data_IF_666302113614
#
_entry.id   IF_666302113614
#
_cell.length_a   1.000
_cell.length_b   1.000
_cell.length_c   1.000
_cell.angle_alpha   90.00
_cell.angle_beta   90.00
_cell.angle_gamma   90.00
#
_symmetry.space_group_name_H-M   'P 1'
#
loop_
_entity.id
_entity.type
_entity.pdbx_description
1 polymer ?
#
# COMPACT_ATOMS: atom_id res chain seq x y z
N UNK A 1 57.75 -31.56 -38.20
CA UNK A 1 58.21 -32.52 -37.63
C UNK A 1 58.46 -32.52 -36.09
N UNK A 2 58.47 -33.04 -35.20
CA UNK A 2 58.66 -33.39 -33.51
C UNK A 2 57.73 -32.18 -32.85
N UNK A 3 56.70 -31.92 -32.21
CA UNK A 3 56.22 -32.87 -31.02
C UNK A 3 57.02 -32.97 -29.69
N UNK A 4 56.48 -32.26 -28.79
CA UNK A 4 56.49 -32.20 -28.02
C UNK A 4 54.99 -32.45 -26.62
N UNK A 5 54.80 -33.32 -26.45
CA UNK A 5 53.88 -33.86 -25.48
C UNK A 5 54.08 -33.92 -24.11
N UNK A 6 53.22 -33.04 -23.00
CA UNK A 6 53.14 -34.01 -21.85
C UNK A 6 51.59 -33.74 -21.24
N UNK A 7 51.08 -34.00 -21.15
CA UNK A 7 49.73 -34.85 -20.56
C UNK A 7 49.46 -33.67 -19.53
N UNK A 8 47.88 -33.89 -19.70
CA UNK A 8 47.04 -34.24 -18.15
C UNK A 8 45.47 -34.89 -18.61
N UNK A 9 45.19 -35.90 -18.29
CA UNK A 9 44.16 -36.51 -18.26
C UNK A 9 43.15 -36.09 -17.94
N UNK A 10 41.97 -36.54 -18.81
CA UNK A 10 40.35 -36.92 -19.17
C UNK A 10 39.79 -36.79 -17.66
N UNK A 11 38.96 -35.83 -17.24
CA UNK A 11 38.07 -36.31 -16.48
C UNK A 11 36.87 -35.17 -17.42
N UNK A 12 35.84 -36.47 -18.35
CA UNK A 12 34.54 -36.22 -18.71
C UNK A 12 33.43 -36.45 -17.07
N UNK A 13 33.09 -35.27 -17.00
CA UNK A 13 31.61 -34.95 -16.10
C UNK A 13 30.59 -34.26 -16.82
N UNK A 14 29.74 -35.55 -17.08
CA UNK A 14 28.70 -34.85 -17.72
C UNK A 14 27.99 -34.70 -16.32
N UNK A 15 27.48 -33.48 -16.35
CA UNK A 15 26.18 -33.53 -15.85
C UNK A 15 25.54 -32.01 -15.99
N UNK A 16 24.72 -32.38 -16.47
CA UNK A 16 23.59 -31.57 -17.09
C UNK A 16 23.29 -30.89 -16.09
N UNK A 17 23.17 -29.68 -15.95
CA UNK A 17 22.54 -28.48 -15.00
C UNK A 17 20.90 -28.50 -15.23
N UNK A 18 20.35 -29.07 -15.36
CA UNK A 18 18.83 -29.25 -15.28
C UNK A 18 18.64 -28.47 -14.41
N UNK A 19 18.59 -27.63 -14.12
CA UNK A 19 18.29 -26.66 -13.20
C UNK A 19 16.39 -26.54 -12.98
N UNK A 20 15.90 -27.44 -12.19
CA UNK A 20 14.31 -27.48 -11.43
C UNK A 20 13.43 -26.25 -11.89
N UNK A 21 12.98 -25.82 -12.68
CA UNK A 21 11.62 -25.13 -13.19
C UNK A 21 10.65 -26.16 -12.47
N UNK A 22 10.56 -27.33 -12.74
CA UNK A 22 9.46 -28.44 -11.81
C UNK A 22 9.29 -28.27 -10.90
N UNK A 23 10.65 -27.51 -9.66
CA UNK A 23 10.01 -27.31 -8.08
C UNK A 23 9.22 -25.99 -7.58
N UNK A 24 9.45 -25.32 -9.24
CA UNK A 24 8.44 -23.86 -8.77
C UNK A 24 6.72 -24.44 -8.83
N UNK A 25 6.60 -24.74 -9.78
CA UNK A 25 5.32 -25.33 -10.53
C UNK A 25 4.55 -26.30 -9.42
N UNK A 26 5.69 -27.33 -9.19
CA UNK A 26 5.18 -28.43 -7.73
C UNK A 26 4.81 -27.70 -6.91
N UNK A 27 5.53 -26.80 -6.15
CA UNK A 27 5.48 -25.72 -5.10
C UNK A 27 3.93 -25.38 -5.20
N UNK A 28 3.41 -24.33 -5.80
CA UNK A 28 2.12 -23.68 -6.94
C UNK A 28 0.88 -24.37 -6.86
N UNK A 29 1.37 -26.20 -7.59
CA UNK A 29 0.53 -26.96 -7.21
C UNK A 29 -0.06 -27.60 -6.48
N UNK A 30 0.95 -28.02 -5.18
CA UNK A 30 0.92 -28.35 -4.26
C UNK A 30 0.12 -27.65 -3.15
N UNK A 31 0.70 -26.10 -3.03
CA UNK A 31 -0.41 -25.08 -2.76
C UNK A 31 -2.06 -24.85 -3.00
N UNK A 32 -1.81 -24.73 -4.17
CA UNK A 32 -3.27 -24.96 -4.54
C UNK A 32 -3.92 -26.12 -4.21
N UNK A 33 -3.59 -27.63 -4.26
CA UNK A 33 -4.33 -28.34 -4.43
C UNK A 33 -4.59 -28.65 -2.64
N UNK A 34 -3.13 -28.07 -2.00
CA UNK A 34 -3.74 -28.14 -0.51
C UNK A 34 -5.26 -26.84 0.29
N UNK A 35 -5.08 -26.27 -0.44
CA UNK A 35 -6.19 -25.20 -0.32
C UNK A 35 -7.87 -26.49 -1.04
N UNK A 36 -7.35 -26.95 -1.91
CA UNK A 36 -8.69 -28.01 -2.30
C UNK A 36 -8.99 -29.36 -1.62
N UNK A 37 -8.17 -29.91 -1.19
CA UNK A 37 -8.13 -31.34 -0.73
C UNK A 37 -8.25 -31.40 1.24
N UNK A 38 -8.08 -30.01 1.35
CA UNK A 38 -9.02 -29.71 2.74
C UNK A 38 -10.28 -29.89 2.86
N UNK A 39 -11.08 -29.94 1.80
CA UNK A 39 -12.56 -30.54 1.73
C UNK A 39 -12.85 -31.60 1.56
N UNK A 40 -12.19 -32.71 1.36
CA UNK A 40 -12.38 -33.74 0.49
C UNK A 40 -11.82 -35.40 1.06
N UNK A 41 -11.56 -35.42 2.28
CA UNK A 41 -11.09 -36.58 2.54
C UNK A 41 -11.06 -36.59 4.32
N UNK A 42 -12.61 -36.93 4.40
CA UNK A 42 -12.36 -38.09 5.97
C UNK A 42 -12.18 -39.61 5.53
N UNK A 43 -11.68 -40.46 5.73
CA UNK A 43 -11.37 -42.00 6.10
C UNK A 43 -10.47 -41.90 7.71
N UNK A 44 -11.79 -42.49 8.16
CA UNK A 44 -12.05 -43.47 9.64
C UNK A 44 -10.34 -43.81 10.38
N UNK A 45 -10.54 -43.45 11.25
CA UNK A 45 -10.06 -44.74 12.87
C UNK A 45 -10.56 -44.27 14.16
N UNK A 46 -11.81 -45.02 14.26
CA UNK A 46 -12.91 -44.80 15.31
C UNK A 46 -11.60 -45.37 16.48
N UNK A 47 -11.54 -45.04 17.64
CA UNK A 47 -11.14 -45.75 18.99
C UNK A 47 -12.10 -45.25 19.94
N UNK A 48 -12.70 -46.41 20.61
CA UNK A 48 -14.19 -46.21 21.64
C UNK A 48 -14.15 -46.02 23.07
N UNK A 49 -13.80 -44.50 22.98
CA UNK A 49 -14.66 -44.05 24.55
C UNK A 49 -15.43 -43.29 24.81
N UNK A 50 -16.27 -43.84 24.99
CA UNK A 50 -17.84 -43.39 24.72
C UNK A 50 -17.92 -42.39 26.63
N UNK A 51 -17.55 -40.93 26.35
CA UNK A 51 -18.82 -40.41 27.53
C UNK A 51 -19.30 -39.30 27.00
N UNK A 52 -20.46 -39.65 26.40
CA UNK A 52 -21.71 -39.25 25.70
C UNK A 52 -22.03 -38.16 26.55
N UNK A 53 -22.19 -37.04 26.42
CA UNK A 53 -22.92 -35.82 26.67
C UNK A 53 -23.19 -35.62 28.08
N UNK A 54 -23.33 -34.13 28.16
CA UNK A 54 -24.18 -33.53 29.22
C UNK A 54 -25.53 -32.99 28.12
N UNK A 55 -26.81 -33.39 28.61
CA UNK A 55 -27.46 -32.34 28.32
C UNK A 55 -27.74 -30.97 28.21
N UNK A 56 -27.42 -30.75 27.25
CA UNK A 56 -27.22 -29.12 27.10
C UNK A 56 -26.33 -28.67 25.74
N UNK A 57 -27.24 -29.33 24.85
CA UNK A 57 -26.29 -29.54 23.42
C UNK A 57 -27.52 -28.08 22.50
N UNK A 58 -26.14 -27.23 22.26
CA UNK A 58 -26.18 -26.72 21.27
C UNK A 58 -26.08 -26.68 20.10
N UNK A 59 -26.54 -26.42 18.86
CA UNK A 59 -26.32 -26.79 17.60
C UNK A 59 -24.97 -25.84 17.16
N UNK A 60 -24.44 -26.85 17.43
CA UNK A 60 -22.68 -26.14 16.65
C UNK A 60 -21.90 -27.65 16.15
N UNK A 61 -22.51 -27.81 14.96
CA UNK A 61 -21.94 -28.95 14.04
C UNK A 61 -21.00 -27.67 12.68
N UNK A 62 -20.79 -26.99 13.15
CA UNK A 62 -19.92 -26.17 11.74
C UNK A 62 -18.70 -26.80 12.53
N UNK A 63 -17.56 -27.06 11.53
CA UNK A 63 -15.90 -26.89 11.65
C UNK A 63 -15.56 -25.66 12.36
N UNK A 64 -14.92 -25.90 13.85
CA UNK A 64 -14.48 -24.87 14.54
C UNK A 64 -12.67 -25.08 14.73
N UNK A 65 -12.14 -26.37 14.15
CA UNK A 65 -10.78 -25.69 13.69
C UNK A 65 -10.72 -25.63 12.78
N UNK A 66 -10.67 -23.71 13.32
CA UNK A 66 -10.02 -23.19 12.82
C UNK A 66 -8.20 -23.26 12.51
N UNK A 67 -7.78 -23.87 11.70
CA UNK A 67 -6.38 -23.94 11.34
C UNK A 67 -5.27 -23.21 11.45
N UNK A 68 -5.88 -21.86 11.64
CA UNK A 68 -5.27 -20.72 11.83
C UNK A 68 -3.75 -20.52 12.38
N UNK A 69 -2.77 -20.70 11.15
CA UNK A 69 -1.16 -20.62 11.69
C UNK A 69 -0.70 -19.42 11.16
N UNK A 70 -0.65 -18.41 11.88
CA UNK A 70 -0.11 -17.07 11.76
C UNK A 70 0.86 -17.13 11.55
N UNK A 71 2.10 -17.99 12.05
CA UNK A 71 3.08 -17.47 11.57
C UNK A 71 3.73 -18.30 10.11
N UNK A 72 2.95 -19.48 9.72
CA UNK A 72 2.79 -20.28 8.42
C UNK A 72 2.89 -18.94 7.00
N UNK A 73 1.42 -18.13 7.80
CA UNK A 73 0.50 -16.98 6.82
C UNK A 73 1.56 -15.73 6.87
N UNK A 74 2.31 -15.21 7.68
CA UNK A 74 3.44 -14.11 8.05
C UNK A 74 4.35 -14.37 6.97
N UNK A 75 4.84 -16.02 7.21
CA UNK A 75 6.27 -16.58 6.45
C UNK A 75 6.21 -16.65 4.53
N UNK A 76 4.36 -16.92 4.09
CA UNK A 76 3.88 -17.20 3.00
C UNK A 76 4.10 -15.24 2.55
N UNK A 77 4.18 -14.49 3.24
CA UNK A 77 3.68 -13.43 3.12
C UNK A 77 5.19 -12.55 2.06
N UNK A 78 6.21 -13.05 3.63
CA UNK A 78 7.41 -12.29 3.44
C UNK A 78 8.04 -12.80 2.01
N UNK A 79 8.03 -13.90 2.13
CA UNK A 79 8.55 -14.68 0.85
C UNK A 79 7.71 -13.51 -0.97
N UNK A 80 6.51 -14.08 -0.55
CA UNK A 80 5.78 -13.45 -2.00
C UNK A 80 6.38 -11.95 -2.04
N UNK A 81 6.80 -10.65 -0.84
CA UNK A 81 6.89 -9.86 -0.77
C UNK A 81 9.17 -9.88 -1.39
N UNK A 82 9.51 -10.65 -0.81
CA UNK A 82 10.64 -11.05 -1.65
C UNK A 82 10.65 -10.86 -3.05
N UNK A 83 9.89 -11.98 -3.55
CA UNK A 83 9.34 -12.40 -4.84
C UNK A 83 9.31 -10.81 -5.54
N UNK A 84 8.67 -10.59 -4.97
CA UNK A 84 7.99 -9.04 -6.17
C UNK A 84 8.84 -8.32 -5.95
N UNK A 85 9.72 -7.46 -4.85
CA UNK A 85 10.94 -7.26 -5.27
C UNK A 85 12.44 -7.71 -6.00
N UNK A 86 11.92 -9.07 -6.16
CA UNK A 86 12.90 -9.56 -6.96
C UNK A 86 12.78 -8.84 -8.88
N UNK A 87 11.55 -9.37 -8.71
CA UNK A 87 10.44 -8.91 -9.93
C UNK A 87 11.22 -7.58 -10.46
N UNK A 88 10.64 -6.21 -9.50
CA UNK A 88 11.18 -5.21 -9.30
C UNK A 88 12.75 -4.60 -9.80
N UNK A 89 13.48 -5.54 -9.10
CA UNK A 89 15.01 -4.88 -9.14
C UNK A 89 15.41 -5.57 -10.77
N UNK A 90 14.23 -6.92 -11.31
CA UNK A 90 14.78 -7.22 -12.63
C UNK A 90 14.09 -6.38 -13.57
N UNK A 91 12.87 -5.71 -13.38
CA UNK A 91 12.53 -4.67 -14.21
C UNK A 91 13.89 -3.43 -13.97
N UNK A 92 14.06 -2.94 -13.15
CA UNK A 92 14.87 -1.70 -12.91
C UNK A 92 16.10 -1.64 -13.78
N UNK A 93 16.64 -3.35 -13.48
CA UNK A 93 18.10 -3.45 -14.76
C UNK A 93 17.74 -3.27 -15.85
N UNK A 94 16.36 -3.97 -16.50
CA UNK A 94 16.04 -4.31 -17.74
C UNK A 94 15.69 -2.65 -18.31
N UNK A 95 15.03 -1.86 -17.95
CA UNK A 95 15.05 -0.61 -18.30
C UNK A 95 16.07 0.76 -17.91
N UNK A 96 16.89 0.35 -17.19
CA UNK A 96 17.83 1.02 -17.01
C UNK A 96 19.46 0.86 -17.62
N UNK A 97 19.48 -0.07 -17.62
CA UNK A 97 20.94 -0.59 -18.19
C UNK A 97 20.76 -1.20 -19.62
N UNK A 98 19.72 -2.41 -19.71
CA UNK A 98 19.70 -2.72 -20.91
C UNK A 98 18.94 -2.63 -22.15
N UNK A 99 17.76 -1.94 -21.65
CA UNK A 99 16.83 -1.13 -22.85
C UNK A 99 16.92 0.08 -23.17
N UNK A 100 17.81 0.59 -24.32
CA UNK A 100 17.76 2.26 -24.83
C UNK A 100 16.95 2.49 -25.37
N UNK A 101 16.66 4.02 -25.35
CA UNK A 101 15.73 4.73 -26.32
C UNK A 101 15.57 4.13 -27.82
N UNK A 102 16.36 3.69 -28.41
CA UNK A 102 16.34 2.98 -29.44
C UNK A 102 15.83 1.78 -29.50
N UNK A 103 15.94 1.21 -28.36
CA UNK A 103 15.38 -0.62 -28.73
C UNK A 103 13.86 -0.52 -28.00
N UNK A 104 13.16 0.71 -27.45
CA UNK A 104 12.22 0.96 -27.15
C UNK A 104 11.02 1.24 -28.85
N UNK A 105 11.09 0.50 -29.50
CA UNK A 105 9.84 0.12 -30.15
C UNK A 105 7.97 0.53 -30.06
N UNK A 106 7.12 1.16 -30.74
CA UNK A 106 6.26 1.20 -30.23
C UNK A 106 4.91 -0.29 -30.15
N UNK A 107 5.70 -1.44 -30.53
CA UNK A 107 5.36 -2.85 -29.99
C UNK A 107 5.18 -3.02 -28.51
N UNK A 108 6.60 -2.94 -28.18
CA UNK A 108 7.09 -2.73 -27.01
C UNK A 108 6.48 -1.84 -26.16
N UNK A 109 6.61 -0.80 -26.38
CA UNK A 109 5.98 0.42 -25.50
C UNK A 109 3.94 -0.19 -25.56
N UNK A 110 3.50 -0.92 -26.60
CA UNK A 110 2.13 -1.44 -26.63
C UNK A 110 1.89 -2.14 -25.78
N UNK A 111 3.00 -3.26 -25.74
CA UNK A 111 2.86 -4.60 -24.69
C UNK A 111 3.23 -4.21 -23.42
N UNK A 112 3.89 -3.26 -22.68
CA UNK A 112 4.32 -2.64 -21.82
C UNK A 112 2.66 -2.08 -21.04
N UNK A 113 2.31 -0.94 -22.11
CA UNK A 113 0.75 -0.79 -21.18
C UNK A 113 -0.31 -1.53 -21.55
N UNK A 114 0.00 -2.77 -21.90
CA UNK A 114 -1.26 -3.65 -21.90
C UNK A 114 -0.50 -4.33 -20.51
N UNK A 115 0.22 -4.42 -20.17
CA UNK A 115 0.84 -5.60 -19.43
C UNK A 115 0.54 -5.36 -18.00
N UNK A 116 0.31 -6.02 -16.74
CA UNK A 116 -0.10 -5.63 -15.80
C UNK A 116 0.64 -4.72 -14.68
N UNK A 117 2.03 -3.78 -15.43
CA UNK A 117 2.99 -3.84 -14.60
C UNK A 117 2.32 -2.22 -14.22
N UNK A 118 2.00 -1.20 -14.86
CA UNK A 118 1.58 -0.23 -14.20
C UNK A 118 0.46 -0.16 -13.28
N UNK A 119 -0.55 -1.13 -13.77
CA UNK A 119 -1.70 -1.63 -12.50
C UNK A 119 -0.85 -2.08 -11.08
N UNK A 120 -0.26 -2.71 -11.17
CA UNK A 120 0.84 -3.27 -10.17
C UNK A 120 1.37 -2.12 -9.20
N UNK A 121 2.14 -1.05 -9.98
CA UNK A 121 2.63 -0.18 -9.76
C UNK A 121 1.55 0.83 -9.05
N UNK A 122 0.59 1.30 -9.53
CA UNK A 122 -0.33 1.81 -8.72
C UNK A 122 -0.74 0.89 -8.03
N UNK A 123 -1.39 -0.04 -7.59
CA UNK A 123 -1.46 -1.07 -6.28
C UNK A 123 -0.66 -0.76 -5.22
N UNK A 124 0.49 -0.95 -5.62
CA UNK A 124 1.58 -0.78 -4.16
C UNK A 124 1.50 1.11 -3.83
N UNK A 125 1.50 2.20 -4.60
CA UNK A 125 1.61 3.26 -4.32
C UNK A 125 0.25 3.85 -3.85
N UNK A 126 -0.92 3.19 -3.90
CA UNK A 126 -2.57 3.58 -3.68
C UNK A 126 -2.18 2.74 -2.09
N UNK A 127 -1.78 2.10 -1.54
CA UNK A 127 -1.24 1.48 -0.62
C UNK A 127 -1.18 2.82 1.01
N UNK A 128 -2.10 3.37 1.26
CA UNK A 128 -1.69 4.00 2.14
C UNK A 128 -1.68 3.94 3.69
N UNK A 129 -1.21 2.54 4.04
CA UNK A 129 -1.30 2.16 5.33
C UNK A 129 0.09 2.65 5.87
N UNK A 130 0.16 3.46 6.10
CA UNK A 130 1.57 3.61 6.80
C UNK A 130 2.35 2.94 7.78
N UNK A 131 1.52 1.96 8.54
CA UNK A 131 1.92 0.70 9.36
C UNK A 131 2.78 -0.34 8.03
N UNK A 132 2.37 -1.09 6.94
CA UNK A 132 2.51 -1.47 6.13
C UNK A 132 3.66 -0.86 5.42
N UNK A 133 4.18 0.51 5.36
CA UNK A 133 5.00 1.43 5.01
C UNK A 133 5.81 0.89 5.68
N UNK A 134 5.82 1.37 7.02
CA UNK A 134 6.84 1.26 8.54
C UNK A 134 7.67 0.02 8.29
N UNK A 135 6.50 -0.94 7.95
CA UNK A 135 6.95 -2.35 8.56
C UNK A 135 7.60 -3.31 7.32
N UNK A 136 7.23 -2.65 5.89
CA UNK A 136 7.35 -3.36 4.77
C UNK A 136 8.03 -2.20 3.72
N UNK A 137 8.99 -1.39 4.86
CA UNK A 137 9.35 -0.28 3.56
C UNK A 137 10.21 -0.69 2.08
N UNK A 138 10.78 -1.95 2.13
CA UNK A 138 11.54 -2.34 1.46
C UNK A 138 10.67 -2.69 -0.08
N UNK A 139 9.22 -3.32 -0.05
CA UNK A 139 8.51 -2.98 -1.36
C UNK A 139 8.46 -2.06 -1.63
N UNK A 140 7.73 -1.28 -1.11
CA UNK A 140 7.57 -0.12 -1.66
C UNK A 140 8.61 1.10 -2.48
N UNK A 141 9.63 0.79 -1.53
CA UNK A 141 11.39 1.21 -1.70
C UNK A 141 11.61 0.55 -3.42
N UNK A 142 11.55 -0.40 -3.53
CA UNK A 142 12.41 -0.80 -4.82
C UNK A 142 10.84 -0.23 -5.82
N UNK A 143 9.22 -0.27 -5.17
CA UNK A 143 8.19 0.44 -6.23
C UNK A 143 8.43 1.24 -6.61
N UNK A 144 9.43 2.79 -5.94
CA UNK A 144 9.67 3.66 -6.44
C UNK A 144 10.63 4.23 -7.12
N UNK A 145 11.93 2.77 -6.96
CA UNK A 145 13.04 3.04 -7.72
C UNK A 145 12.42 2.61 -9.58
N UNK A 146 11.72 1.66 -9.00
CA UNK A 146 11.08 0.81 -10.56
C UNK A 146 10.09 2.32 -11.06
N UNK A 147 9.44 3.04 -10.50
CA UNK A 147 8.62 4.44 -11.21
C UNK A 147 9.93 5.21 -11.26
N UNK A 148 10.74 5.60 -10.73
CA UNK A 148 11.78 6.35 -11.38
C UNK A 148 12.71 5.82 -12.44
N UNK A 149 13.10 4.56 -12.61
CA UNK A 149 13.48 4.07 -13.27
C UNK A 149 13.01 4.24 -14.40
N UNK A 150 11.43 4.32 -14.92
CA UNK A 150 10.66 4.39 -16.03
C UNK A 150 10.42 5.67 -16.67
N UNK A 151 10.55 6.55 -15.55
CA UNK A 151 10.58 8.05 -15.61
C UNK A 151 12.05 8.67 -16.57
N UNK A 152 12.91 8.00 -16.43
CA UNK A 152 14.19 7.75 -16.86
C UNK A 152 14.02 7.92 -17.99
N UNK A 153 13.33 7.43 -18.54
CA UNK A 153 13.14 6.87 -20.03
C UNK A 153 11.88 8.11 -21.05
N UNK A 154 12.52 8.78 -22.10
CA UNK A 154 11.35 9.79 -22.46
C UNK A 154 10.19 8.90 -23.41
N UNK A 155 10.45 7.83 -23.25
CA UNK A 155 9.14 7.16 -24.26
C UNK A 155 8.38 6.43 -23.14
N UNK A 156 8.91 6.00 -22.18
CA UNK A 156 8.37 5.58 -20.91
C UNK A 156 7.48 6.73 -20.03
N UNK A 157 8.07 7.76 -19.83
CA UNK A 157 7.49 8.55 -19.55
C UNK A 157 6.05 9.12 -19.63
N UNK A 158 6.10 9.54 -21.17
CA UNK A 158 5.56 9.69 -21.82
C UNK A 158 3.94 9.06 -22.01
N UNK A 159 4.50 7.33 -21.59
CA UNK A 159 3.07 6.10 -21.66
C UNK A 159 2.76 6.68 -20.28
N UNK A 160 3.78 7.01 -19.31
CA UNK A 160 3.21 7.15 -17.66
C UNK A 160 2.50 7.99 -17.62
N UNK A 161 2.66 8.97 -18.30
CA UNK A 161 1.93 10.69 -17.64
C UNK A 161 0.34 10.57 -18.66
N UNK A 162 0.29 9.39 -19.82
CA UNK A 162 -0.61 9.44 -21.02
C UNK A 162 -1.47 8.25 -19.72
N UNK A 163 -0.92 7.05 -19.12
CA UNK A 163 -2.14 5.83 -19.22
C UNK A 163 -2.39 6.06 -17.54
N UNK A 164 -1.10 6.40 -16.46
CA UNK A 164 -1.16 6.45 -15.31
C UNK A 164 -1.91 7.53 -14.12
N UNK A 165 -2.33 7.31 -13.04
CA UNK A 165 -2.59 8.62 -12.12
C UNK A 165 -1.13 8.74 -11.18
N UNK A 166 -0.30 7.78 -11.19
CA UNK A 166 1.26 7.99 -10.58
C UNK A 166 1.48 9.42 -10.02
N UNK A 167 1.42 10.36 -10.58
CA UNK A 167 2.04 11.57 -9.85
C UNK A 167 1.00 11.52 -8.73
N UNK A 168 -0.47 11.67 -8.72
CA UNK A 168 -1.54 11.79 -7.83
C UNK A 168 -1.12 10.66 -6.80
N UNK A 169 -0.81 9.51 -6.70
CA UNK A 169 -0.91 8.14 -5.64
C UNK A 169 0.33 9.08 -4.91
N UNK A 170 1.84 9.15 -5.70
CA UNK A 170 2.78 9.71 -5.25
C UNK A 170 2.41 10.73 -3.95
N UNK A 171 1.83 11.60 -4.67
CA UNK A 171 1.39 12.80 -3.73
C UNK A 171 0.92 12.92 -2.88
N UNK A 172 -0.55 11.18 -2.77
CA UNK A 172 -1.14 11.28 -1.48
C UNK A 172 -0.69 10.87 -0.63
N UNK A 173 -0.12 9.72 -1.59
CA UNK A 173 1.50 8.68 -0.14
C UNK A 173 2.68 10.05 0.96
N UNK A 174 2.97 10.72 0.01
CA UNK A 174 3.67 12.28 0.26
C UNK A 174 3.20 12.68 1.62
N UNK A 175 1.71 12.92 1.21
CA UNK A 175 0.86 13.98 2.04
C UNK A 175 0.71 12.81 3.57
N UNK A 176 0.24 11.84 3.21
CA UNK A 176 0.00 10.64 4.28
C UNK A 176 1.18 10.48 5.20
N UNK A 177 2.45 10.17 4.59
CA UNK A 177 3.80 9.94 5.12
C UNK A 177 4.08 11.35 6.12
N UNK A 178 3.92 12.83 5.40
CA UNK A 178 4.05 13.91 6.06
C UNK A 178 3.35 14.36 7.49
N UNK A 179 1.66 13.89 7.24
CA UNK A 179 1.19 14.07 8.02
C UNK A 179 1.54 13.16 9.57
N UNK A 180 1.75 11.90 9.03
CA UNK A 180 2.24 11.32 10.09
C UNK A 180 3.72 11.57 11.38
N UNK A 181 4.21 11.78 10.41
CA UNK A 181 5.36 12.32 10.97
C UNK A 181 5.12 13.56 11.73
N UNK A 182 4.51 14.38 11.17
CA UNK A 182 4.21 15.77 11.82
C UNK A 182 3.51 15.43 13.26
N UNK A 183 2.57 14.46 13.24
CA UNK A 183 1.67 13.78 14.54
C UNK A 183 2.37 13.65 15.75
N UNK A 184 3.37 12.50 15.64
CA UNK A 184 4.22 11.49 15.73
C UNK A 184 5.25 12.27 16.72
N UNK A 185 5.64 13.38 16.12
CA UNK A 185 7.31 14.28 16.53
C UNK A 185 8.49 12.65 17.20
N UNK A 186 8.28 11.61 16.09
CA UNK A 186 9.59 10.97 16.62
C UNK A 186 10.34 10.40 15.40
N UNK A 187 11.31 11.12 15.62
CA UNK A 187 12.78 11.09 14.57
C UNK A 187 13.25 9.58 14.30
N UNK A 188 12.44 8.64 15.45
CA UNK A 188 13.49 7.30 15.46
C UNK A 188 13.02 6.17 14.28
N UNK A 189 12.21 6.63 13.59
CA UNK A 189 11.78 5.13 12.77
C UNK A 189 12.66 5.63 11.18
N UNK A 190 14.12 5.13 11.25
CA UNK A 190 15.12 5.38 9.98
C UNK A 190 14.38 4.82 8.68
N UNK A 191 13.68 3.84 8.91
CA UNK A 191 13.19 3.55 7.36
C UNK A 191 11.88 4.40 6.54
N UNK A 192 11.08 4.99 7.52
CA UNK A 192 9.74 5.42 7.34
C UNK A 192 10.82 6.86 6.86
N UNK A 193 11.66 7.41 7.47
CA UNK A 193 12.42 8.72 7.38
C UNK A 193 13.18 8.46 5.66
N UNK A 194 13.85 7.65 5.31
CA UNK A 194 14.48 6.98 4.54
C UNK A 194 13.44 6.75 2.89
N UNK A 195 12.65 6.36 3.16
CA UNK A 195 11.45 6.13 2.57
C UNK A 195 10.86 7.81 2.13
N UNK A 196 10.63 8.30 3.00
CA UNK A 196 9.99 9.46 2.93
C UNK A 196 11.21 10.62 2.23
N UNK A 197 12.46 10.61 2.13
CA UNK A 197 13.36 10.98 1.46
C UNK A 197 13.13 10.54 0.01
N UNK A 198 13.25 9.44 0.03
CA UNK A 198 13.24 9.28 -1.45
C UNK A 198 11.79 9.23 -2.34
N UNK A 199 10.69 9.40 -1.20
CA UNK A 199 9.66 9.54 -2.06
C UNK A 199 9.02 10.54 -2.66
N UNK A 200 9.73 11.97 -1.66
CA UNK A 200 9.79 13.29 -2.12
C UNK A 200 11.20 13.94 -3.37
N UNK A 201 12.19 13.11 -3.51
CA UNK A 201 12.63 12.70 -4.49
C UNK A 201 12.37 12.89 -5.99
N UNK A 202 11.53 11.61 -6.03
CA UNK A 202 10.65 11.10 -7.20
C UNK A 202 9.58 11.94 -6.90
N UNK A 203 8.81 12.90 -5.99
CA UNK A 203 7.65 13.77 -6.99
C UNK A 203 8.11 14.93 -7.16
N UNK A 204 9.52 15.68 -6.73
CA UNK A 204 9.93 16.82 -7.07
C UNK A 204 10.36 16.71 -8.62
N UNK A 205 11.20 15.45 -8.84
CA UNK A 205 11.48 15.04 -10.01
C UNK A 205 9.82 14.87 -11.18
N UNK A 206 9.13 14.53 -10.80
CA UNK A 206 7.89 14.77 -11.95
C UNK A 206 7.45 15.89 -11.89
N UNK A 207 7.41 16.75 -10.70
CA UNK A 207 6.87 18.21 -10.94
C UNK A 207 7.84 18.79 -11.61
N UNK A 208 9.56 19.00 -11.53
CA UNK A 208 10.02 19.64 -12.36
C UNK A 208 9.52 18.96 -13.92
N UNK A 209 9.77 17.69 -14.32
CA UNK A 209 9.36 16.78 -15.64
C UNK A 209 8.03 17.92 -16.31
N UNK A 210 6.71 17.86 -15.40
CA UNK A 210 5.97 18.71 -15.76
C UNK A 210 5.92 20.36 -16.37
N UNK A 211 6.52 20.57 -15.82
CA UNK A 211 6.99 22.23 -15.76
C UNK A 211 7.07 22.19 -16.67
N UNK A 212 8.28 21.47 -17.01
CA UNK A 212 9.40 21.99 -18.67
C UNK A 212 8.18 21.19 -19.54
N UNK A 213 7.39 20.50 -19.75
CA UNK A 213 6.60 19.96 -20.42
C UNK A 213 5.55 21.13 -20.85
N UNK A 214 4.68 21.63 -19.73
CA UNK A 214 4.26 22.77 -19.53
C UNK A 214 4.69 24.00 -20.16
N UNK A 215 6.20 24.36 -20.10
CA UNK A 215 6.50 25.53 -20.83
C UNK A 215 7.10 24.98 -22.08
N UNK A 216 7.12 24.08 -22.36
CA UNK A 216 7.65 23.46 -24.05
C UNK A 216 5.88 23.41 -25.20
N UNK A 217 4.69 23.19 -24.13
CA UNK A 217 3.56 22.95 -24.74
C UNK A 217 3.03 24.17 -25.03
N UNK A 218 3.66 25.49 -23.87
CA UNK A 218 2.47 26.60 -24.38
C UNK A 218 2.36 27.39 -25.25
N UNK A 219 3.25 26.71 -26.73
CA UNK A 219 3.37 27.31 -28.02
C UNK A 219 2.15 26.84 -28.43
N UNK A 220 1.55 25.56 -28.24
CA UNK A 220 0.24 25.09 -28.75
C UNK A 220 -0.84 24.89 -27.73
N UNK A 221 -2.09 25.35 -28.28
CA UNK A 221 -3.40 25.07 -27.77
C UNK A 221 -4.23 24.73 -26.83
N UNK A 222 -5.21 25.82 -26.04
CA UNK A 222 -5.86 26.03 -25.57
C UNK A 222 -7.13 25.34 -25.99
N UNK A 223 -7.57 24.05 -25.60
CA UNK A 223 -8.53 23.60 -25.91
C UNK A 223 -9.20 22.97 -24.54
N UNK A 224 -9.69 24.02 -24.15
CA UNK A 224 -11.16 24.06 -22.99
C UNK A 224 -11.95 22.91 -23.56
N UNK A 225 -12.19 21.82 -23.47
CA UNK A 225 -13.32 21.07 -23.40
C UNK A 225 -14.32 21.58 -22.22
N UNK A 226 -15.07 22.04 -22.31
CA UNK A 226 -16.01 21.93 -21.44
C UNK A 226 -16.92 20.90 -20.70
N UNK A 227 -16.48 19.90 -20.41
CA UNK A 227 -17.10 18.80 -20.04
C UNK A 227 -18.51 19.38 -19.44
N UNK A 228 -19.82 19.00 -19.42
CA UNK A 228 -20.82 18.85 -19.07
C UNK A 228 -20.79 18.13 -17.21
N UNK A 229 -20.53 18.18 -16.13
CA UNK A 229 -20.33 17.83 -15.47
C UNK A 229 -21.81 17.30 -14.87
N UNK A 230 -21.96 15.97 -14.37
CA UNK A 230 -23.02 15.76 -13.72
C UNK A 230 -23.76 15.76 -12.32
N UNK A 231 -24.86 16.15 -11.73
CA UNK A 231 -25.33 16.54 -10.50
C UNK A 231 -24.68 15.63 -9.05
N UNK A 232 -24.26 14.38 -9.46
CA UNK A 232 -23.68 13.81 -9.02
C UNK A 232 -21.92 13.74 -8.82
N UNK A 233 -21.86 13.97 -10.23
CA UNK A 233 -20.20 14.30 -9.82
C UNK A 233 -19.95 16.11 -9.68
N UNK A 234 -20.44 17.04 -9.76
CA UNK A 234 -20.68 17.99 -9.02
C UNK A 234 -20.46 18.08 -7.44
N UNK A 235 -22.20 16.67 -7.00
CA UNK A 235 -22.22 16.51 -5.63
C UNK A 235 -20.49 16.12 -5.04
N UNK A 236 -20.25 15.37 -5.67
CA UNK A 236 -18.71 14.18 -4.98
C UNK A 236 -17.78 15.62 -5.06
N UNK A 237 -17.65 16.13 -5.91
CA UNK A 237 -15.96 17.33 -6.05
C UNK A 237 -16.50 18.09 -5.27
N UNK A 238 -17.61 18.55 -4.52
CA UNK A 238 -18.16 19.63 -3.76
C UNK A 238 -17.63 19.05 -2.26
N UNK A 239 -18.78 17.87 -1.82
CA UNK A 239 -18.51 17.00 -0.91
C UNK A 239 -17.09 16.64 -0.44
N UNK A 240 -16.21 16.41 -1.56
CA UNK A 240 -15.45 15.32 -1.04
C UNK A 240 -13.81 16.31 -0.25
N UNK A 241 -14.41 17.69 -0.72
CA UNK A 241 -13.45 19.14 -0.09
C UNK A 241 -14.03 18.96 1.69
N UNK A 242 -15.09 18.43 2.00
CA UNK A 242 -15.79 18.54 3.26
C UNK A 242 -15.60 17.30 4.17
N UNK A 243 -15.15 16.42 3.57
CA UNK A 243 -15.19 14.77 4.27
C UNK A 243 -14.15 14.87 5.34
N UNK A 244 -13.39 15.45 5.15
CA UNK A 244 -12.14 15.40 6.45
C UNK A 244 -11.33 17.17 6.80
N UNK A 245 -11.89 17.12 8.53
CA UNK A 245 -11.19 18.87 8.40
C UNK A 245 -10.83 18.66 10.21
N UNK A 246 -10.22 19.23 10.54
CA UNK A 246 -9.97 19.75 12.07
C UNK A 246 -10.87 20.63 12.25
N UNK A 247 -11.52 20.40 14.23
CA UNK A 247 -12.02 21.57 14.26
C UNK A 247 -11.70 21.79 16.13
N UNK A 248 -11.29 22.68 16.67
CA UNK A 248 -10.87 22.86 18.20
C UNK A 248 -12.79 22.44 18.92
N UNK A 249 -12.77 21.07 19.26
CA UNK A 249 -13.24 20.39 19.80
C UNK A 249 -13.16 20.57 21.71
N UNK A 250 -11.56 20.90 21.71
CA UNK A 250 -11.55 20.59 22.78
C UNK A 250 -10.24 21.90 22.68
N UNK A 251 -10.28 22.96 24.05
CA UNK A 251 -9.66 24.26 23.90
C UNK A 251 -8.49 23.73 25.40
N UNK A 252 -7.06 24.08 25.27
CA UNK A 252 -6.43 24.21 25.83
C UNK A 252 -6.34 25.33 26.54
N UNK A 253 -6.43 25.01 28.26
CA UNK A 253 -6.33 26.61 28.78
C UNK A 253 -4.76 26.97 29.44
N UNK A 254 -4.36 28.21 29.29
CA UNK A 254 -3.47 29.16 29.07
C UNK A 254 -2.26 28.57 30.65
N UNK A 255 -2.92 27.74 31.14
CA UNK A 255 -2.12 26.57 32.59
C UNK A 255 -1.77 25.37 32.17
N UNK A 256 -2.14 24.24 30.61
CA UNK A 256 -2.26 22.99 30.46
C UNK A 256 -2.55 22.28 31.22
N UNK A 257 -3.23 22.22 32.38
CA UNK A 257 -3.41 21.34 33.22
C UNK A 257 -5.34 20.70 32.95
N UNK A 258 -6.05 21.93 32.57
CA UNK A 258 -7.81 21.20 32.17
C UNK A 258 -7.91 21.55 30.84
N UNK A 259 -8.85 20.20 30.10
CA UNK A 259 -9.05 20.64 28.53
C UNK A 259 -10.43 20.84 28.93
N UNK A 260 -10.80 22.24 28.84
CA UNK A 260 -12.24 22.43 28.29
C UNK A 260 -12.70 22.23 27.08
N UNK A 261 -13.59 22.04 27.06
CA UNK A 261 -14.77 21.48 25.52
C UNK A 261 -15.67 22.76 25.49
N UNK A 262 -14.79 23.13 23.98
CA UNK A 262 -15.61 24.15 23.16
C UNK A 262 -17.74 23.88 23.68
N UNK A 263 -17.99 25.51 24.18
CA UNK A 263 -19.47 25.22 24.62
C UNK A 263 -20.27 25.25 23.36
N UNK A 264 -20.04 25.54 22.23
CA UNK A 264 -21.01 25.32 21.13
C UNK A 264 -20.58 23.93 20.71
N UNK A 265 -20.47 22.75 21.56
CA UNK A 265 -20.18 21.60 20.67
C UNK A 265 -20.56 20.38 22.00
N UNK A 266 -21.76 20.09 22.44
CA UNK A 266 -22.07 19.12 22.91
C UNK A 266 -21.01 17.70 22.32
N UNK A 267 -20.47 17.27 23.08
CA UNK A 267 -19.47 15.97 23.32
C UNK A 267 -20.04 15.36 24.14
N UNK A 268 -20.72 13.91 23.61
CA UNK A 268 -21.15 12.68 24.77
C UNK A 268 -20.45 12.15 25.81
N UNK A 269 -19.23 11.54 25.12
CA UNK A 269 -17.64 11.40 25.73
C UNK A 269 -17.03 12.59 26.51
N UNK A 270 -17.52 14.18 27.20
CA UNK A 270 -16.76 14.67 27.25
C UNK A 270 -16.09 14.60 28.87
N UNK A 271 -17.00 13.40 29.89
CA UNK A 271 -16.34 13.02 31.37
C UNK A 271 -15.45 12.62 31.00
N UNK A 272 -15.76 11.16 29.84
CA UNK A 272 -14.76 10.08 30.01
C UNK A 272 -13.15 10.84 29.26
N UNK A 273 -13.22 11.83 28.37
CA UNK A 273 -12.22 12.58 27.92
C UNK A 273 -11.64 13.87 28.62
N UNK A 274 -12.54 14.00 30.00
CA UNK A 274 -11.41 14.77 30.92
C UNK A 274 -11.05 13.81 32.16
N UNK A 275 -11.61 12.50 32.06
CA UNK A 275 -10.92 11.67 33.52
C UNK A 275 -9.83 10.94 33.12
N UNK A 276 -9.75 10.68 31.41
CA UNK A 276 -8.62 10.00 30.97
C UNK A 276 -7.43 11.09 31.40
N UNK A 277 -6.95 10.70 32.10
CA UNK A 277 -5.13 11.15 32.18
C UNK A 277 -4.54 10.71 31.12
N UNK A 278 -3.42 11.92 30.80
CA UNK A 278 -3.45 11.53 29.59
C UNK A 278 -2.00 10.52 29.62
N UNK A 279 -2.43 9.08 29.38
CA UNK A 279 -2.08 7.93 29.15
C UNK A 279 -1.03 8.36 27.86
N UNK A 280 -0.02 8.84 27.86
CA UNK A 280 0.96 9.42 26.52
C UNK A 280 1.37 7.88 26.27
N UNK A 281 0.70 6.40 26.29
CA UNK A 281 1.24 5.55 25.23
C UNK A 281 1.72 5.68 24.07
N UNK A 282 3.03 6.02 23.63
CA UNK A 282 3.31 6.04 22.30
C UNK A 282 2.86 5.09 21.17
N UNK A 283 2.45 3.88 21.80
CA UNK A 283 1.54 2.84 21.14
C UNK A 283 0.38 3.42 20.85
N UNK A 284 -0.38 4.09 21.22
CA UNK A 284 -1.65 4.34 21.64
C UNK A 284 -1.88 5.80 20.77
N UNK A 285 -0.92 6.87 20.78
CA UNK A 285 -0.78 7.93 20.08
C UNK A 285 -0.34 7.76 18.42
N UNK A 286 0.60 6.29 18.00
CA UNK A 286 1.70 5.57 16.48
C UNK A 286 -0.31 4.97 16.27
N UNK A 287 -1.36 4.82 16.81
CA UNK A 287 -2.27 4.14 16.74
C UNK A 287 -3.40 5.17 16.30
N UNK A 288 -3.65 5.88 16.70
CA UNK A 288 -4.66 6.53 16.75
C UNK A 288 -4.15 8.31 15.30
N UNK A 289 -2.78 8.00 15.07
CA UNK A 289 -2.58 8.84 14.46
C UNK A 289 -2.61 8.05 12.82
N UNK A 290 -2.69 6.68 12.59
CA UNK A 290 -2.07 6.01 11.39
C UNK A 290 -4.05 5.56 11.48
N UNK A 291 -5.12 5.57 12.02
CA UNK A 291 -6.73 6.02 12.07
C UNK A 291 -6.72 6.90 11.17
N UNK A 292 -6.53 8.16 12.08
CA UNK A 292 -6.66 9.52 11.24
C UNK A 292 -6.19 9.97 9.84
N UNK A 293 -4.92 9.42 9.15
CA UNK A 293 -4.35 9.64 7.91
C UNK A 293 -5.44 8.29 7.19
N UNK A 294 -5.47 7.46 7.40
CA UNK A 294 -6.89 6.29 6.93
C UNK A 294 -8.07 7.29 6.75
N UNK A 295 -8.72 7.55 7.50
CA UNK A 295 -9.66 8.21 7.78
C UNK A 295 -9.64 9.00 6.93
N UNK A 296 -8.97 10.16 6.50
CA UNK A 296 -8.72 11.25 5.86
C UNK A 296 -8.66 11.20 4.44
N UNK A 297 -8.15 9.81 4.06
CA UNK A 297 -8.13 9.48 2.65
C UNK A 297 -9.46 8.70 1.81
N UNK A 298 -9.65 8.09 3.21
CA UNK A 298 -10.64 6.57 2.56
C UNK A 298 -12.42 6.32 2.80
N UNK A 299 -12.77 8.13 3.21
CA UNK A 299 -14.08 8.39 3.66
C UNK A 299 -14.85 7.83 2.61
N UNK A 300 -16.29 7.01 2.55
CA UNK A 300 -16.73 6.36 1.71
C UNK A 300 -17.74 7.98 1.16
N UNK A 301 -17.60 8.05 -0.06
CA UNK A 301 -18.43 9.49 -0.84
C UNK A 301 -19.35 8.90 -1.76
N UNK A 302 -20.75 8.94 -1.80
CA UNK A 302 -21.76 8.23 -2.82
C UNK A 302 -22.64 10.05 -2.97
N UNK A 303 -23.64 9.60 -4.15
CA UNK A 303 -24.98 10.76 -3.76
C UNK A 303 -25.80 10.16 -2.88
N UNK A 304 -25.98 8.90 -2.66
CA UNK A 304 -27.24 8.36 -2.00
C UNK A 304 -26.09 8.64 -0.01
N UNK A 305 -25.08 8.52 0.04
CA UNK A 305 -24.50 8.34 1.40
C UNK A 305 -22.97 9.09 1.19
N UNK A 306 -22.49 9.65 2.27
CA UNK A 306 -21.82 10.55 2.49
C UNK A 306 -21.05 10.56 3.90
N UNK A 307 -19.91 10.05 4.44
CA UNK A 307 -18.96 10.68 5.70
C UNK A 307 -18.28 11.49 5.65
N UNK A 308 -18.66 12.08 6.75
CA UNK A 308 -18.11 13.34 7.15
C UNK A 308 -17.33 13.17 8.48
N UNK A 309 -15.72 13.71 8.87
CA UNK A 309 -15.53 13.58 10.09
C UNK A 309 -14.71 14.40 10.26
N UNK A 310 -14.77 15.49 11.66
CA UNK A 310 -14.00 16.41 12.26
C UNK A 310 -13.62 16.01 13.24
N UNK A 311 -11.94 16.03 13.21
CA UNK A 311 -11.47 15.56 14.51
C UNK A 311 -10.93 17.05 15.15
N UNK A 312 -10.62 16.80 16.75
CA UNK A 312 -9.59 17.82 17.15
C UNK A 312 -8.58 18.13 16.77
N UNK A 313 -8.25 19.40 16.61
CA UNK A 313 -6.68 20.14 16.38
C UNK A 313 -5.59 19.05 17.85
N UNK A 314 -6.19 19.18 19.10
CA UNK A 314 -4.67 19.39 20.04
C UNK A 314 -5.00 17.83 20.26
N UNK A 315 -6.19 16.46 20.07
CA UNK A 315 -6.60 15.69 20.73
C UNK A 315 -7.10 14.65 19.49
N UNK A 316 -6.00 13.74 19.11
CA UNK A 316 -6.23 12.46 17.90
C UNK A 316 -7.48 11.55 18.56
N UNK A 317 -7.30 11.33 19.75
CA UNK A 317 -8.55 10.81 20.18
C UNK A 317 -10.23 11.06 20.82
N UNK A 318 -10.15 12.67 19.94
CA UNK A 318 -11.64 13.10 19.57
C UNK A 318 -11.97 13.32 18.46
N UNK A 319 -13.23 12.92 18.16
CA UNK A 319 -13.64 13.19 16.86
C UNK A 319 -14.85 13.18 16.62
N UNK A 320 -15.84 13.98 15.62
CA UNK A 320 -17.40 13.98 15.28
C UNK A 320 -17.52 13.27 13.89
N UNK A 321 -18.55 12.83 13.55
CA UNK A 321 -18.81 11.96 12.62
C UNK A 321 -20.44 12.67 12.12
N UNK A 322 -20.55 12.84 10.79
CA UNK A 322 -22.08 12.88 10.44
C UNK A 322 -22.12 12.54 9.30
N UNK A 323 -22.66 11.30 9.35
CA UNK A 323 -23.42 10.38 8.00
C UNK A 323 -24.51 10.36 7.48
N UNK A 324 -24.80 11.43 6.00
CA UNK A 324 -25.88 10.87 5.18
C UNK A 324 -26.43 9.69 5.28
N UNK A 325 -28.09 9.39 5.61
CA UNK A 325 -28.66 8.77 5.38
C UNK A 325 -28.84 8.09 3.39
N UNK A 326 -28.68 6.62 3.30
CA UNK A 326 -28.95 6.09 2.29
C UNK A 326 -30.35 6.60 1.27
#
# INVERSE_FOLDING_TARGET
AAAAAANNPTIIDDNDDEYYEDDIEQIESTTIQQLNTINNSNHNNANPNSNFWAKGTGFGTGSTHSQWKSDEIIQIQKLHEEHVIYLFDIFCSIFSDKLSEELLDENLIEIINTSCLIPVLESYLRNDSILDISKQGDIHRHCLRLVNCLLHNNKLKSLIYQTSNIESLIENLLQCVQTYTSMIQIDDDEQLNLFSVELKQVYDKIKQDRQIEKENSSQFNINHKQQLVTLEEFYSQTMKLLQFSTYPITIENESGEKILFNKAIKYHYEDMVRDALTINSMQRIKRLAQEQITISTSLPLSFSSTIFVRSDENRMDVMKILMTGP
#
